data_IF_619597914523
#
_entry.id   IF_619597914523
#
_cell.length_a   1.000
_cell.length_b   1.000
_cell.length_c   1.000
_cell.angle_alpha   90.00
_cell.angle_beta   90.00
_cell.angle_gamma   90.00
#
_symmetry.space_group_name_H-M   'P 1'
#
loop_
_entity.id
_entity.type
_entity.pdbx_description
1 polymer ?
#
# COMPACT_ATOMS: atom_id res chain seq x y z
N UNK A 1 16.30 4.61 13.48
CA UNK A 1 14.67 5.11 14.18
C UNK A 1 13.96 5.12 12.64
N UNK A 2 13.67 3.81 11.56
CA UNK A 2 12.72 4.10 10.54
C UNK A 2 11.43 4.81 10.74
N UNK A 3 11.62 5.72 10.40
CA UNK A 3 9.90 6.63 11.03
C UNK A 3 9.25 6.07 9.52
N UNK A 4 7.65 6.68 10.00
CA UNK A 4 7.09 6.67 8.79
C UNK A 4 7.54 8.41 7.30
N UNK A 5 8.32 8.87 8.40
CA UNK A 5 8.53 9.66 7.97
C UNK A 5 9.95 9.67 7.01
N UNK A 6 9.95 10.46 6.37
CA UNK A 6 11.29 10.64 4.63
C UNK A 6 11.02 9.39 4.67
N UNK A 7 9.77 9.27 3.16
CA UNK A 7 9.73 8.19 2.56
C UNK A 7 10.51 8.45 0.99
N UNK A 8 10.91 7.76 0.42
CA UNK A 8 11.61 8.03 -0.89
C UNK A 8 11.44 6.77 -2.35
N UNK A 9 10.48 5.35 -1.27
CA UNK A 9 9.87 5.08 -2.30
C UNK A 9 8.67 4.37 -1.54
N UNK A 10 7.30 4.33 -2.86
CA UNK A 10 6.34 3.65 -2.42
C UNK A 10 5.91 3.08 -3.13
N UNK A 11 5.07 1.56 -3.07
CA UNK A 11 4.70 0.26 -3.06
C UNK A 11 2.90 0.48 -3.07
N UNK A 12 2.29 0.18 -4.05
CA UNK A 12 0.78 0.48 -4.41
C UNK A 12 0.70 -0.84 -5.01
N UNK A 13 -0.23 -1.83 -3.73
CA UNK A 13 -0.86 -2.86 -4.70
C UNK A 13 -2.25 -2.93 -4.76
N UNK A 14 -2.56 -3.25 -5.78
CA UNK A 14 -3.72 -2.88 -6.35
C UNK A 14 -3.99 -2.01 -6.92
N UNK A 15 -3.04 -0.88 -7.62
CA UNK A 15 -3.38 0.16 -8.24
C UNK A 15 -4.29 -0.27 -9.29
N UNK A 16 -4.93 0.41 -9.86
CA UNK A 16 -6.12 0.02 -11.15
C UNK A 16 -6.32 1.80 -11.65
N UNK A 17 -6.80 1.44 -13.30
CA UNK A 17 -6.74 2.40 -14.30
C UNK A 17 -8.24 3.19 -14.15
N UNK A 18 -9.26 2.01 -13.24
CA UNK A 18 -10.72 2.54 -12.91
C UNK A 18 -10.56 3.91 -12.55
N UNK A 19 -11.18 5.01 -13.10
CA UNK A 19 -11.42 6.36 -12.22
C UNK A 19 -11.74 6.65 -10.65
N UNK A 20 -12.86 5.89 -10.78
CA UNK A 20 -13.36 5.68 -9.17
C UNK A 20 -12.89 4.98 -8.30
N UNK A 21 -11.77 3.84 -8.51
CA UNK A 21 -10.92 3.10 -8.01
C UNK A 21 -9.80 4.08 -7.32
N UNK A 22 -10.13 3.76 -5.81
CA UNK A 22 -8.66 4.27 -4.79
C UNK A 22 -7.35 3.99 -5.48
N UNK A 23 -6.79 2.47 -6.13
CA UNK A 23 -5.70 2.77 -6.67
C UNK A 23 -5.84 3.88 -7.25
N UNK A 24 -6.34 4.12 -8.48
CA UNK A 24 -6.34 5.65 -9.56
C UNK A 24 -5.75 6.25 -8.62
N UNK A 25 -7.00 6.71 -7.76
CA UNK A 25 -6.65 7.94 -7.19
C UNK A 25 -5.48 8.67 -6.17
N UNK A 26 -4.58 6.77 -5.83
CA UNK A 26 -3.10 6.79 -5.25
C UNK A 26 -2.31 7.40 -6.59
N UNK A 27 -2.76 6.78 -7.58
CA UNK A 27 -1.80 6.88 -9.10
C UNK A 27 -1.80 8.48 -9.51
N UNK A 28 -2.81 9.16 -9.32
CA UNK A 28 -2.94 10.49 -9.51
C UNK A 28 -2.11 11.16 -8.43
N UNK A 29 -2.42 11.27 -6.95
CA UNK A 29 -2.30 11.83 -5.98
C UNK A 29 -0.92 11.78 -5.97
N UNK A 30 -0.05 10.32 -6.77
CA UNK A 30 1.77 10.56 -6.50
C UNK A 30 2.21 11.15 -7.80
N UNK A 31 1.38 11.94 -8.27
CA UNK A 31 2.28 12.71 -9.53
C UNK A 31 2.98 13.33 -9.59
N UNK A 32 3.12 14.38 -8.24
CA UNK A 32 3.98 15.39 -7.68
C UNK A 32 4.82 14.37 -6.73
N UNK A 33 4.99 13.64 -6.33
CA UNK A 33 5.90 12.75 -5.32
C UNK A 33 7.17 12.52 -5.94
N UNK A 34 8.34 13.04 -5.89
CA UNK A 34 9.42 13.26 -6.62
C UNK A 34 10.59 11.72 -6.01
N UNK A 35 9.48 10.60 -5.18
CA UNK A 35 10.34 9.42 -4.88
C UNK A 35 9.64 8.66 -5.81
N UNK A 36 10.47 7.07 -5.87
CA UNK A 36 10.29 5.97 -6.74
C UNK A 36 8.63 5.45 -6.33
N UNK A 37 7.92 4.97 -7.52
CA UNK A 37 7.06 4.59 -7.29
C UNK A 37 6.67 3.47 -8.36
N UNK A 38 6.36 2.29 -7.51
CA UNK A 38 5.88 0.93 -8.19
C UNK A 38 4.09 0.67 -8.15
N UNK A 39 4.05 0.22 -9.07
CA UNK A 39 2.42 -0.34 -9.32
C UNK A 39 2.32 -1.92 -9.28
N UNK A 40 1.57 -2.54 -8.59
CA UNK A 40 1.46 -3.62 -8.34
C UNK A 40 -0.03 -3.92 -9.15
N UNK A 41 -0.06 -4.74 -10.07
CA UNK A 41 -1.61 -5.20 -10.42
C UNK A 41 -1.45 -6.53 -11.37
N UNK A 42 -1.83 -7.82 -11.02
CA UNK A 42 -1.79 -8.88 -11.63
C UNK A 42 -2.42 -8.71 -13.23
N UNK A 43 -3.64 -8.24 -13.14
CA UNK A 43 -4.64 -7.40 -14.28
C UNK A 43 -3.99 -6.30 -15.84
N UNK A 44 -3.01 -6.04 -14.85
CA UNK A 44 -2.56 -4.70 -15.88
C UNK A 44 -1.00 -4.88 -15.73
N UNK A 45 -0.69 -4.44 -17.04
CA UNK A 45 0.75 -4.16 -17.17
C UNK A 45 1.30 -3.19 -17.83
N UNK A 46 0.43 -1.97 -18.14
CA UNK A 46 0.50 -0.37 -18.02
C UNK A 46 -1.00 0.03 -18.48
N UNK A 47 -0.50 1.50 -17.80
CA UNK A 47 -1.55 2.61 -18.26
C UNK A 47 -1.18 4.17 -18.05
N UNK A 48 -1.42 4.93 -18.72
CA UNK A 48 -0.76 6.18 -19.00
C UNK A 48 1.06 6.07 -18.78
N UNK A 49 1.45 5.16 -19.78
CA UNK A 49 3.24 5.20 -19.74
C UNK A 49 4.02 4.94 -18.21
N UNK A 50 2.64 4.31 -17.48
CA UNK A 50 3.26 3.24 -16.03
C UNK A 50 2.98 1.81 -16.22
N UNK A 51 4.24 1.25 -15.90
CA UNK A 51 4.62 -0.20 -15.81
C UNK A 51 4.08 -0.69 -14.47
N UNK A 52 2.96 -1.74 -14.69
CA UNK A 52 2.60 -2.66 -13.23
C UNK A 52 3.62 -3.73 -13.70
N UNK A 53 3.94 -3.88 -12.35
CA UNK A 53 4.12 -5.16 -12.00
C UNK A 53 3.37 -6.40 -11.39
N UNK A 54 3.37 -7.24 -11.64
CA UNK A 54 1.85 -9.03 -11.05
C UNK A 54 2.10 -9.38 -10.08
N UNK A 55 3.01 -9.16 -9.19
CA UNK A 55 3.49 -9.59 -7.34
C UNK A 55 3.81 -8.75 -6.82
N UNK A 56 3.94 -8.72 -5.43
CA UNK A 56 5.58 -8.29 -4.88
C UNK A 56 6.47 -8.89 -5.03
N UNK A 57 6.82 -10.00 -5.89
CA UNK A 57 8.10 -10.83 -5.83
C UNK A 57 8.44 -10.33 -7.11
N UNK A 58 8.08 -9.54 -7.65
CA UNK A 58 8.78 -9.22 -9.01
C UNK A 58 9.55 -7.66 -9.03
N UNK A 59 9.68 -7.20 -7.93
CA UNK A 59 9.57 -5.72 -7.35
C UNK A 59 11.20 -5.81 -7.08
N UNK A 60 11.93 -4.52 -7.86
CA UNK A 60 13.28 -4.31 -7.86
C UNK A 60 13.65 -4.21 -6.70
N UNK A 61 13.17 -3.39 -5.81
CA UNK A 61 13.37 -2.72 -4.76
C UNK A 61 12.85 -3.18 -3.32
N UNK A 62 13.07 -2.63 -2.29
CA UNK A 62 12.44 -2.86 -1.23
C UNK A 62 12.03 -1.45 -1.24
N UNK A 63 10.59 -1.07 -0.53
CA UNK A 63 10.50 0.06 -0.68
C UNK A 63 9.88 0.45 0.83
N UNK A 64 9.95 1.99 1.12
CA UNK A 64 10.52 2.54 2.22
C UNK A 64 8.47 2.45 2.81
N UNK A 65 7.99 2.55 1.84
CA UNK A 65 6.37 1.90 1.84
C UNK A 65 5.81 1.39 1.38
N UNK A 66 4.45 -0.20 1.31
CA UNK A 66 3.85 -0.65 0.88
C UNK A 66 2.76 -0.30 0.98
N UNK A 67 1.72 0.03 0.09
CA UNK A 67 0.14 0.45 0.25
C UNK A 67 -0.44 -0.59 -0.08
N UNK A 68 -1.70 -1.08 0.83
CA UNK A 68 -2.56 -2.18 0.27
C UNK A 68 -4.12 -1.35 0.02
N UNK A 69 -4.63 -1.41 -1.27
CA UNK A 69 -5.77 -1.20 -1.80
C UNK A 69 -6.47 -2.34 -1.87
N UNK A 70 -6.43 -3.79 -1.49
CA UNK A 70 -7.24 -5.07 -1.88
C UNK A 70 -7.98 -5.21 -1.24
N UNK A 71 -8.77 -5.87 -1.56
CA UNK A 71 -9.95 -6.84 -0.24
C UNK A 71 -9.70 -7.37 0.90
N UNK A 72 -10.15 -7.04 1.83
CA UNK A 72 -9.66 -7.51 3.68
C UNK A 72 -9.09 -8.59 3.71
N UNK A 73 -9.68 -9.76 2.67
CA UNK A 73 -9.38 -11.15 2.52
C UNK A 73 -8.06 -11.47 2.15
N UNK A 74 -7.44 -10.63 1.31
CA UNK A 74 -5.92 -10.58 0.99
C UNK A 74 -5.41 -10.07 1.39
N UNK A 75 -5.29 -9.49 2.55
CA UNK A 75 -4.09 -8.76 3.01
C UNK A 75 -3.15 -9.25 4.30
N UNK A 76 -4.04 -10.01 4.65
CA UNK A 76 -3.17 -11.28 5.61
C UNK A 76 -1.89 -11.79 4.94
N UNK A 77 -2.45 -12.45 3.78
CA UNK A 77 -1.10 -12.97 3.17
C UNK A 77 -0.41 -12.58 2.38
N UNK A 78 -0.47 -11.15 1.88
CA UNK A 78 0.22 -10.26 1.48
C UNK A 78 1.30 -9.78 1.86
N UNK A 79 0.53 -9.27 3.48
CA UNK A 79 1.44 -8.72 4.30
C UNK A 79 2.85 -9.60 4.59
N UNK A 80 2.66 -11.13 4.61
CA UNK A 80 3.61 -12.35 4.70
C UNK A 80 4.43 -12.13 3.58
N UNK A 81 3.95 -12.18 2.44
CA UNK A 81 4.71 -11.99 0.78
C UNK A 81 5.44 -10.56 0.95
N UNK A 82 4.97 -9.59 1.56
CA UNK A 82 6.05 -8.07 1.61
C UNK A 82 6.98 -8.36 2.66
N UNK A 83 6.70 -9.19 3.93
CA UNK A 83 7.73 -9.52 4.91
C UNK A 83 8.75 -10.73 4.00
N UNK A 84 8.33 -11.31 3.23
CA UNK A 84 9.74 -11.98 2.76
C UNK A 84 10.47 -11.13 1.44
N UNK A 85 9.86 -9.99 1.10
CA UNK A 85 10.71 -9.02 0.37
C UNK A 85 11.41 -8.07 1.19
N UNK A 86 11.12 -8.28 2.95
CA UNK A 86 11.78 -7.76 3.38
C UNK A 86 10.93 -6.09 3.85
N UNK A 87 9.92 -5.79 3.54
CA UNK A 87 8.92 -4.96 3.50
C UNK A 87 8.74 -4.74 4.86
N UNK A 88 8.91 -3.31 5.70
CA UNK A 88 8.85 -3.11 7.36
C UNK A 88 7.78 -2.14 7.34
N UNK A 89 7.76 -1.51 6.90
CA UNK A 89 6.39 -0.45 7.05
C UNK A 89 5.47 -0.91 5.64
N UNK A 90 3.90 -1.07 6.12
CA UNK A 90 2.46 -0.52 5.54
C UNK A 90 1.38 0.07 5.57
N UNK A 91 1.07 0.54 5.11
CA UNK A 91 -0.24 1.21 5.06
C UNK A 91 -1.90 0.49 4.30
N UNK A 92 -2.51 0.10 5.63
CA UNK A 92 -3.56 -0.50 4.82
C UNK A 92 -4.64 -0.05 4.53
N UNK A 93 -4.96 0.80 3.54
CA UNK A 93 -6.53 1.54 3.06
C UNK A 93 -7.77 0.84 3.07
N UNK A 94 -7.09 -0.62 2.52
CA UNK A 94 -8.23 -1.71 2.83
C UNK A 94 -9.69 -1.91 4.16
N UNK A 95 -10.42 -1.89 3.80
CA UNK A 95 -12.07 -1.24 4.36
C UNK A 95 -12.11 -3.05 4.66
N UNK A 96 -13.62 -3.08 5.54
CA UNK A 96 -13.94 -4.46 6.18
C UNK A 96 -13.17 -5.22 7.19
N UNK A 97 -12.79 -4.42 7.88
CA UNK A 97 -12.12 -5.33 9.32
C UNK A 97 -13.52 -4.86 10.55
N UNK A 98 -12.86 -4.35 11.28
CA UNK A 98 -13.54 -4.24 13.08
C UNK A 98 -14.82 -3.15 12.31
N UNK A 99 -14.95 -2.42 11.49
CA UNK A 99 -15.92 -1.50 11.43
C UNK A 99 -16.99 -2.28 10.91
N UNK A 100 -17.08 -3.70 10.43
CA UNK A 100 -18.07 -4.59 9.85
C UNK A 100 -17.94 -6.07 11.01
N UNK A 101 -17.27 -5.66 12.13
CA UNK A 101 -17.16 -6.41 13.00
C UNK A 101 -16.08 -7.86 12.85
N UNK A 102 -15.11 -7.49 11.97
CA UNK A 102 -14.31 -8.70 11.36
C UNK A 102 -13.36 -8.49 12.33
N UNK A 103 -13.11 -8.88 13.60
CA UNK A 103 -12.09 -8.82 14.55
C UNK A 103 -11.14 -9.76 14.28
N UNK A 104 -11.73 -10.57 13.81
CA UNK A 104 -10.66 -12.22 13.99
C UNK A 104 -9.47 -11.36 12.48
N UNK A 105 -9.77 -10.89 11.43
CA UNK A 105 -9.53 -10.35 10.41
C UNK A 105 -8.46 -9.42 11.08
N UNK A 106 -9.00 -8.25 11.87
CA UNK A 106 -7.68 -7.35 12.34
C UNK A 106 -6.82 -7.91 13.42
N UNK A 107 -7.28 -9.00 14.47
CA UNK A 107 -6.27 -9.40 15.61
C UNK A 107 -5.38 -10.45 14.41
N UNK A 108 -5.38 -10.71 13.60
CA UNK A 108 -4.62 -11.98 12.57
C UNK A 108 -3.43 -10.77 12.11
N UNK A 109 -4.05 -9.46 11.34
CA UNK A 109 -3.16 -8.86 11.07
C UNK A 109 -1.76 -8.36 12.28
N UNK A 110 -2.85 -7.80 13.25
CA UNK A 110 -1.57 -7.46 14.43
C UNK A 110 -0.32 -8.74 14.89
N UNK A 111 -1.12 -9.87 14.84
CA UNK A 111 -0.18 -11.24 15.08
C UNK A 111 0.88 -11.46 14.23
N UNK A 112 0.77 -10.97 13.02
CA UNK A 112 1.48 -11.36 11.55
C UNK A 112 2.31 -9.67 12.07
N UNK A 113 1.87 -8.69 12.03
CA UNK A 113 3.11 -7.46 12.19
C UNK A 113 3.95 -7.76 13.41
N UNK A 114 3.45 -8.15 14.54
CA UNK A 114 4.11 -8.32 16.07
C UNK A 114 5.08 -9.84 15.74
N UNK A 115 4.70 -10.45 14.61
CA UNK A 115 5.78 -11.76 14.61
C UNK A 115 6.83 -11.74 13.43
N UNK A 116 6.41 -10.21 12.76
CA UNK A 116 7.50 -10.95 11.61
C UNK A 116 8.03 -8.90 11.32
N UNK A 117 7.93 -7.98 12.12
CA UNK A 117 8.44 -6.68 12.85
C UNK A 117 7.78 -5.98 11.42
N UNK A 118 6.44 -6.01 11.52
CA UNK A 118 5.89 -5.03 10.23
C UNK A 118 5.11 -4.00 10.85
N UNK A 119 5.82 -2.58 10.15
CA UNK A 119 5.09 -1.15 11.11
C UNK A 119 4.15 -1.23 10.03
N UNK A 120 2.58 -1.26 11.01
CA UNK A 120 1.54 -0.99 10.42
C UNK A 120 0.61 0.18 10.08
N UNK A 121 0.46 0.97 9.76
CA UNK A 121 -0.36 2.02 9.62
C UNK A 121 -1.95 1.41 9.31
N UNK A 122 -2.62 1.56 10.55
CA UNK A 122 -3.82 0.51 10.51
C UNK A 122 -4.84 0.50 9.61
N UNK A 123 -6.17 -0.77 9.75
CA UNK A 123 -6.66 -1.04 8.47
C UNK A 123 -7.84 0.23 8.43
N UNK A 124 -8.51 0.84 7.02
CA UNK A 124 -9.21 1.65 6.94
C UNK A 124 -9.02 3.07 6.95
N UNK A 125 -7.25 2.96 6.14
CA UNK A 125 -6.41 4.19 6.61
C UNK A 125 -7.02 5.02 5.69
N UNK A 126 -7.34 6.18 6.39
CA UNK A 126 -8.42 7.44 4.73
C UNK A 126 -7.41 8.24 4.11
N UNK A 127 -6.27 8.82 4.81
CA UNK A 127 -5.32 9.15 4.21
C UNK A 127 -3.91 9.37 5.06
N UNK A 128 -2.46 9.04 4.08
CA UNK A 128 -1.42 9.61 4.85
C UNK A 128 -1.16 10.79 3.80
N UNK A 129 -0.39 11.69 4.60
CA UNK A 129 0.24 13.50 3.76
C UNK A 129 1.37 13.47 4.15
N UNK A 130 2.88 13.75 3.60
CA UNK A 130 3.76 14.18 3.86
C UNK A 130 3.66 15.57 2.70
N UNK A 131 3.65 16.70 3.30
CA UNK A 131 3.63 17.70 2.49
C UNK A 131 5.71 17.95 1.78
N UNK A 132 6.47 17.72 2.82
CA UNK A 132 7.87 18.51 2.55
C UNK A 132 8.05 17.03 1.12
N UNK A 133 7.25 16.07 1.53
CA UNK A 133 7.72 14.98 0.52
C UNK A 133 7.04 15.00 -1.12
N UNK A 134 5.96 15.85 -0.65
CA UNK A 134 4.46 15.84 -1.84
C UNK A 134 4.22 14.58 -1.81
N UNK A 135 4.19 13.87 -0.66
CA UNK A 135 3.59 12.36 -0.68
C UNK A 135 2.25 12.07 -0.24
N UNK A 136 1.29 12.22 -1.26
CA UNK A 136 -0.28 12.33 -0.76
C UNK A 136 -0.81 10.50 -1.46
N UNK A 137 -1.19 9.71 -0.24
CA UNK A 137 -1.88 8.83 -0.17
C UNK A 137 -3.29 8.89 0.21
N UNK A 138 -3.74 9.93 -0.10
CA UNK A 138 -5.61 10.18 0.11
C UNK A 138 -6.30 9.63 -0.73
N UNK A 139 -7.39 9.15 -0.55
CA UNK A 139 -8.85 8.83 -1.63
C UNK A 139 -8.75 10.09 -2.35
N UNK A 140 -8.61 10.90 -1.86
CA UNK A 140 -9.52 12.50 -2.36
C UNK A 140 -8.25 12.91 -3.85
N UNK A 141 -8.64 12.80 -4.93
CA UNK A 141 -8.02 13.66 -6.16
C UNK A 141 -8.30 14.96 -5.66
N UNK A 142 -7.79 16.06 -6.22
CA UNK A 142 -7.70 17.49 -6.40
C UNK A 142 -8.75 18.07 -7.54
#
# INVERSE_FOLDING_TARGET
MNSFFDIKSVWIVWSSEIEWKIGNSLIKNLSNFNGEKFWINPKWWEYDGIKFYKSIEELPIVPDILVFTIPAKFVADSLIEAWKKWVKRTIIISAWFKEIWNIDGENELIKISEKYAIDLLWPNCLWYVDTENKLNLSFWTK
#
